data_IF_327833772403
#
_entry.id   IF_327833772403
#
_cell.length_a   1.000
_cell.length_b   1.000
_cell.length_c   1.000
_cell.angle_alpha   90.00
_cell.angle_beta   90.00
_cell.angle_gamma   90.00
#
_symmetry.space_group_name_H-M   'P 1'
#
loop_
_entity.id
_entity.type
_entity.pdbx_description
1 polymer ?
#
# COMPACT_ATOMS: atom_id res chain seq x y z
N UNK A 1 28.94 7.05 -22.92
CA UNK A 1 27.69 7.14 -21.94
C UNK A 1 26.20 7.83 -22.60
N UNK A 2 26.28 9.04 -23.63
CA UNK A 2 25.13 9.46 -23.94
C UNK A 2 24.33 8.60 -24.88
N UNK A 3 25.22 7.66 -25.65
CA UNK A 3 24.59 7.27 -26.86
C UNK A 3 23.68 5.89 -26.02
N UNK A 4 24.44 4.94 -25.11
CA UNK A 4 23.74 4.54 -24.07
C UNK A 4 21.76 4.23 -23.33
N UNK A 5 22.24 6.07 -22.89
CA UNK A 5 21.40 6.49 -22.16
C UNK A 5 20.08 6.60 -23.35
N UNK A 6 20.65 7.34 -24.58
CA UNK A 6 19.75 7.29 -25.54
C UNK A 6 18.71 6.05 -26.26
N UNK A 7 19.70 5.38 -26.50
CA UNK A 7 19.11 4.14 -26.95
C UNK A 7 18.23 3.13 -25.57
N UNK A 8 18.82 3.70 -24.48
CA UNK A 8 17.56 2.88 -23.23
C UNK A 8 16.55 3.60 -23.23
N UNK A 9 16.57 4.80 -23.22
CA UNK A 9 15.53 6.02 -23.15
C UNK A 9 14.32 5.41 -24.57
N UNK A 10 15.13 5.45 -25.92
CA UNK A 10 14.50 5.08 -26.98
C UNK A 10 13.95 3.83 -27.19
N UNK A 11 14.31 2.78 -26.69
CA UNK A 11 14.10 1.35 -26.70
C UNK A 11 12.92 0.87 -25.39
N UNK A 12 13.09 1.89 -24.29
CA UNK A 12 12.00 2.01 -23.14
C UNK A 12 10.98 3.08 -23.57
N UNK A 13 10.95 4.11 -24.66
CA UNK A 13 9.50 4.36 -24.97
C UNK A 13 9.01 3.93 -26.20
N UNK A 14 9.70 3.75 -27.17
CA UNK A 14 8.94 2.31 -27.94
C UNK A 14 8.11 1.13 -27.13
N UNK A 15 9.02 0.05 -26.33
CA UNK A 15 8.49 -0.54 -25.47
C UNK A 15 6.91 -0.04 -24.35
N UNK A 16 6.58 1.30 -24.42
CA UNK A 16 5.90 1.23 -23.62
C UNK A 16 4.66 1.99 -24.91
N UNK A 17 5.15 2.30 -25.87
CA UNK A 17 4.04 2.93 -27.05
C UNK A 17 3.45 1.22 -27.46
N UNK A 18 4.65 -0.15 -27.90
CA UNK A 18 4.05 -1.18 -28.28
C UNK A 18 3.07 -1.84 -26.84
N UNK A 19 4.09 -1.53 -25.78
CA UNK A 19 2.66 -2.20 -24.63
C UNK A 19 1.25 -1.71 -24.39
N UNK A 20 1.30 0.00 -24.56
CA UNK A 20 -0.10 0.49 -24.42
C UNK A 20 -0.52 0.00 -25.63
N UNK A 21 -0.04 -0.29 -27.00
CA UNK A 21 -1.20 -0.58 -27.93
C UNK A 21 -1.40 -1.88 -28.31
N UNK A 22 -0.39 -2.89 -27.73
CA UNK A 22 -0.91 -4.28 -27.36
C UNK A 22 -2.36 -4.32 -26.26
N UNK A 23 -2.15 -3.37 -25.27
CA UNK A 23 -3.42 -3.10 -24.28
C UNK A 23 -4.52 -2.84 -25.33
N UNK A 24 -4.19 -1.41 -25.74
CA UNK A 24 -5.64 -1.25 -26.34
C UNK A 24 -6.51 -2.34 -27.66
N UNK A 25 -5.05 -3.14 -28.40
CA UNK A 25 -5.67 -4.15 -29.11
C UNK A 25 -6.21 -5.29 -28.47
N UNK A 26 -5.85 -5.42 -27.54
CA UNK A 26 -6.40 -6.41 -26.63
C UNK A 26 -7.57 -6.23 -26.31
N UNK A 27 -7.90 -4.74 -26.14
CA UNK A 27 -9.03 -4.14 -25.46
C UNK A 27 -9.90 -3.92 -26.58
N UNK A 28 -10.45 -4.11 -27.76
CA UNK A 28 -10.30 -4.48 -28.86
C UNK A 28 -10.83 -5.77 -29.65
N UNK A 29 -10.95 -6.54 -28.49
CA UNK A 29 -10.72 -8.21 -29.05
C UNK A 29 -9.89 -8.58 -29.79
N UNK A 30 -9.12 -8.42 -29.97
CA UNK A 30 -8.28 -8.96 -31.25
C UNK A 30 -6.47 -8.95 -31.11
N UNK A 31 -6.61 -9.04 -29.61
CA UNK A 31 -5.10 -9.21 -28.96
C UNK A 31 -4.73 -10.56 -28.40
N UNK A 32 -3.21 -11.08 -28.26
CA UNK A 32 -3.00 -12.18 -27.21
C UNK A 32 -3.03 -11.72 -25.33
N UNK A 33 -2.85 -12.52 -25.02
CA UNK A 33 -2.74 -12.53 -23.46
C UNK A 33 -1.71 -11.52 -23.42
N UNK A 34 -1.93 -10.61 -22.31
CA UNK A 34 -0.74 -9.65 -22.15
C UNK A 34 0.03 -10.29 -21.27
N UNK A 35 1.77 -10.35 -21.99
CA UNK A 35 2.83 -11.28 -21.51
C UNK A 35 3.09 -9.37 -20.58
N UNK A 36 3.11 -10.04 -19.37
CA UNK A 36 3.65 -8.90 -18.15
C UNK A 36 5.06 -8.46 -18.87
N UNK A 37 5.04 -7.40 -18.28
CA UNK A 37 6.53 -6.54 -18.79
C UNK A 37 7.96 -6.62 -17.68
N UNK A 38 8.70 -6.68 -18.47
CA UNK A 38 10.21 -7.59 -17.35
C UNK A 38 10.37 -6.04 -16.54
N UNK A 39 9.80 -5.17 -17.03
CA UNK A 39 10.32 -3.86 -16.26
C UNK A 39 8.85 -2.97 -15.89
N UNK A 40 8.96 -2.74 -14.89
CA UNK A 40 7.48 -1.58 -14.17
C UNK A 40 8.13 -0.26 -13.61
N UNK A 41 7.50 0.83 -13.80
CA UNK A 41 8.13 2.19 -13.36
C UNK A 41 7.81 2.11 -11.72
N UNK A 42 5.99 1.87 -11.75
CA UNK A 42 5.43 2.12 -10.25
C UNK A 42 4.84 1.37 -9.95
N UNK A 43 4.93 0.05 -8.92
CA UNK A 43 4.22 -0.79 -8.06
C UNK A 43 3.62 -0.20 -6.74
N UNK A 44 2.55 -0.19 -6.29
CA UNK A 44 2.13 0.07 -5.57
C UNK A 44 1.73 -0.89 -4.09
N UNK A 45 2.25 -1.38 -3.38
CA UNK A 45 1.89 -2.48 -2.41
C UNK A 45 0.81 -2.07 -1.59
N UNK A 46 0.27 -3.15 -1.52
CA UNK A 46 -1.03 -3.45 -0.34
C UNK A 46 -1.04 -4.53 0.76
N UNK A 47 -1.00 -4.53 1.44
CA UNK A 47 -1.19 -5.84 2.70
C UNK A 47 -2.22 -6.53 2.44
N UNK A 48 -3.95 -6.05 1.91
CA UNK A 48 -4.93 -6.56 1.88
C UNK A 48 -5.82 -5.97 0.36
N UNK A 49 -6.34 -7.13 -0.18
CA UNK A 49 -7.03 -6.42 -1.33
C UNK A 49 -8.21 -5.26 -0.88
N UNK A 50 -8.91 -5.57 0.38
CA UNK A 50 -9.34 -4.21 0.16
C UNK A 50 -9.03 -3.00 0.54
N UNK A 51 -7.21 -2.52 0.87
CA UNK A 51 -6.68 -1.64 0.53
C UNK A 51 -5.98 -1.45 -0.96
N UNK A 52 -6.08 -1.94 -1.82
CA UNK A 52 -5.85 -2.09 -2.87
C UNK A 52 -7.75 -1.65 -4.11
N UNK A 53 -8.34 -2.32 -3.46
CA UNK A 53 -10.02 -2.09 -4.20
C UNK A 53 -10.14 -0.64 -4.90
N UNK A 54 -10.20 0.58 -4.26
CA UNK A 54 -10.46 1.91 -4.67
C UNK A 54 -9.26 2.26 -5.75
N UNK A 55 -8.40 1.61 -5.90
CA UNK A 55 -7.39 1.91 -6.90
C UNK A 55 -7.53 0.87 -7.90
N UNK A 56 -8.11 -0.31 -7.61
CA UNK A 56 -7.91 -1.20 -8.62
C UNK A 56 -9.19 -0.91 -9.80
N UNK A 57 -10.60 -0.05 -8.88
CA UNK A 57 -11.47 0.41 -9.85
C UNK A 57 -11.14 1.96 -10.30
N UNK A 58 -10.37 2.05 -10.73
CA UNK A 58 -9.23 3.42 -11.59
C UNK A 58 -8.56 2.74 -12.11
N UNK A 59 -8.42 1.61 -12.94
CA UNK A 59 -7.73 1.13 -13.71
C UNK A 59 -8.40 0.77 -14.90
N UNK A 60 -7.73 1.15 -15.43
CA UNK A 60 -8.46 0.98 -17.48
C UNK A 60 -7.55 -0.66 -17.87
N UNK A 61 -8.65 -1.72 -18.21
CA UNK A 61 -8.23 -2.58 -18.34
C UNK A 61 -7.08 -3.54 -17.39
N UNK A 62 -7.85 -3.88 -16.20
CA UNK A 62 -6.80 -4.70 -14.86
C UNK A 62 -6.91 -5.74 -15.17
N UNK A 63 -5.17 -6.35 -15.49
CA UNK A 63 -5.58 -7.93 -14.96
C UNK A 63 -4.91 -8.75 -13.95
N UNK A 64 -5.24 -9.69 -13.25
CA UNK A 64 -4.84 -10.34 -11.87
C UNK A 64 -3.97 -11.96 -12.56
N UNK A 65 -2.78 -11.67 -11.87
CA UNK A 65 -2.00 -12.91 -12.12
C UNK A 65 -2.02 -13.09 -10.64
N UNK A 66 -1.96 -14.25 -10.17
CA UNK A 66 -1.76 -14.84 -9.23
C UNK A 66 -0.24 -15.33 -8.69
N UNK A 67 0.58 -15.06 -8.17
CA UNK A 67 1.95 -15.71 -8.12
C UNK A 67 1.77 -16.80 -6.35
N UNK A 68 2.48 -17.67 -6.50
CA UNK A 68 2.64 -18.76 -5.00
C UNK A 68 2.50 -17.56 -4.13
N UNK A 69 3.22 -16.40 -4.07
CA UNK A 69 3.20 -15.56 -2.51
C UNK A 69 2.66 -14.43 -2.18
N UNK A 70 2.09 -14.12 -3.55
CA UNK A 70 1.30 -12.82 -3.42
C UNK A 70 0.45 -12.16 -5.08
N UNK A 71 -0.50 -11.53 -4.82
CA UNK A 71 -1.23 -11.03 -6.10
C UNK A 71 -0.97 -9.80 -6.83
N UNK A 72 -0.83 -10.01 -7.84
CA UNK A 72 -0.54 -8.41 -8.92
C UNK A 72 -1.20 -8.09 -9.88
N UNK A 73 -2.42 -7.33 -9.91
CA UNK A 73 -2.94 -6.49 -10.57
C UNK A 73 -2.30 -5.52 -11.49
N UNK A 74 -2.39 -5.64 -13.13
CA UNK A 74 -1.73 -4.99 -13.83
C UNK A 74 -2.35 -4.00 -14.26
N UNK A 75 -2.81 -2.82 -14.95
CA UNK A 75 -3.48 -2.00 -15.36
C UNK A 75 -3.27 -0.45 -15.69
N UNK A 76 -3.42 0.17 -16.34
CA UNK A 76 -3.53 1.38 -16.86
C UNK A 76 -3.59 2.73 -15.85
N UNK A 77 -3.66 3.47 -14.84
CA UNK A 77 -3.83 4.38 -14.35
C UNK A 77 -3.94 5.34 -14.86
N UNK A 78 -4.77 6.58 -15.44
CA UNK A 78 -4.39 7.87 -16.51
C UNK A 78 -3.27 7.55 -17.54
N UNK A 79 -3.25 6.25 -18.70
CA UNK A 79 -2.69 5.46 -19.40
C UNK A 79 -1.22 5.06 -19.08
N UNK A 80 -1.09 5.27 -17.59
CA UNK A 80 0.11 5.05 -17.07
C UNK A 80 0.16 3.48 -16.79
N UNK A 81 0.83 2.62 -17.27
CA UNK A 81 1.19 1.11 -17.08
C UNK A 81 1.38 1.23 -15.47
N UNK A 82 0.74 0.89 -14.53
CA UNK A 82 1.10 0.22 -13.14
C UNK A 82 0.64 -0.63 -12.39
N UNK A 83 1.68 -1.39 -11.64
CA UNK A 83 1.05 -2.48 -10.88
C UNK A 83 0.48 -2.65 -9.05
N UNK A 84 -0.70 -3.02 -8.68
CA UNK A 84 -0.65 -3.31 -7.66
C UNK A 84 -0.64 -4.65 -6.92
N UNK A 85 0.03 -4.58 -5.68
CA UNK A 85 0.81 -6.03 -5.42
C UNK A 85 0.14 -6.06 -3.43
N UNK A 86 -0.37 -7.42 -4.19
CA UNK A 86 -0.84 -7.57 -2.49
C UNK A 86 -0.20 -8.38 -1.91
N UNK A 87 0.81 -8.27 -0.94
CA UNK A 87 1.76 -9.02 -0.07
C UNK A 87 1.07 -9.66 0.42
N UNK A 88 0.42 -9.13 1.74
CA UNK A 88 -0.21 -10.22 2.61
C UNK A 88 -0.07 -9.09 4.04
N UNK A 89 -0.51 -9.71 5.31
CA UNK A 89 -0.16 -9.04 6.20
C UNK A 89 1.01 -9.78 7.39
N UNK A 90 1.98 -8.49 8.10
CA UNK A 90 3.01 -8.78 8.42
C UNK A 90 4.29 -8.51 7.78
N UNK A 91 5.23 -7.75 8.69
CA UNK A 91 6.42 -7.48 7.93
C UNK A 91 7.22 -8.31 7.31
N UNK A 92 7.03 -9.93 7.54
CA UNK A 92 7.91 -11.19 6.76
C UNK A 92 7.43 -11.15 5.37
N UNK A 93 5.94 -11.35 5.14
CA UNK A 93 5.47 -11.46 4.03
C UNK A 93 6.21 -10.26 3.25
N UNK A 94 5.64 -8.93 3.50
CA UNK A 94 6.26 -7.83 2.56
C UNK A 94 7.09 -7.71 2.48
N UNK A 95 8.58 -8.20 3.25
CA UNK A 95 9.60 -8.50 2.82
C UNK A 95 10.13 -9.16 1.56
N UNK A 96 9.37 -10.38 1.84
CA UNK A 96 9.67 -11.48 0.80
C UNK A 96 8.87 -11.28 -0.21
N UNK A 97 7.77 -10.41 -0.35
CA UNK A 97 7.02 -10.12 -1.80
C UNK A 97 7.89 -9.19 -2.14
N UNK A 98 8.77 -7.99 -1.56
CA UNK A 98 9.26 -7.14 -2.04
C UNK A 98 10.30 -7.44 -2.56
N UNK A 99 11.26 -8.62 -1.89
CA UNK A 99 12.29 -8.86 -3.08
C UNK A 99 12.00 -9.62 -4.06
N UNK A 100 10.89 -10.27 -3.97
CA UNK A 100 10.97 -11.07 -5.09
C UNK A 100 9.96 -10.34 -6.05
N UNK A 101 9.53 -9.77 -6.07
CA UNK A 101 8.58 -8.23 -6.66
C UNK A 101 9.87 -7.73 -7.37
N UNK A 102 10.81 -7.35 -6.96
CA UNK A 102 12.10 -6.32 -7.70
C UNK A 102 12.61 -7.45 -8.56
N UNK A 103 12.83 -8.53 -8.30
CA UNK A 103 13.67 -9.28 -8.50
C UNK A 103 12.63 -9.63 -10.22
N UNK A 104 11.35 -9.91 -9.98
CA UNK A 104 10.57 -10.20 -11.18
C UNK A 104 10.45 -8.72 -12.16
N UNK A 105 9.83 -8.08 -11.42
CA UNK A 105 9.23 -6.53 -11.99
C UNK A 105 10.79 -5.06 -12.29
N UNK A 106 11.70 -5.62 -11.80
CA UNK A 106 12.78 -4.18 -11.22
C UNK A 106 12.45 -2.85 -11.38
N UNK A 107 10.94 -2.99 -10.70
CA UNK A 107 10.44 -1.58 -10.56
C UNK A 107 11.11 -0.42 -10.00
N UNK A 108 11.19 0.96 -10.58
CA UNK A 108 11.94 2.01 -10.61
C UNK A 108 11.39 2.86 -9.10
N UNK A 109 10.04 2.79 -8.91
CA UNK A 109 9.52 2.89 -7.58
C UNK A 109 8.57 1.83 -7.09
N UNK A 110 8.72 1.82 -5.76
CA UNK A 110 7.74 0.76 -5.19
C UNK A 110 7.15 2.27 -4.04
N UNK A 111 5.85 2.10 -4.24
CA UNK A 111 4.91 2.90 -2.96
C UNK A 111 4.21 1.75 -2.12
N UNK A 112 4.60 1.73 -1.09
CA UNK A 112 3.58 1.11 -0.12
C UNK A 112 2.26 1.91 0.34
N UNK A 113 1.41 1.07 -0.26
CA UNK A 113 -0.05 1.66 0.31
C UNK A 113 -1.05 1.27 1.17
N UNK A 114 -1.48 1.56 1.84
CA UNK A 114 -2.31 1.02 3.19
C UNK A 114 -2.98 1.95 4.12
N UNK A 115 -3.65 1.24 4.91
CA UNK A 115 -3.87 1.64 6.32
C UNK A 115 -3.02 2.09 7.69
N UNK A 116 -3.20 2.58 8.11
CA UNK A 116 -2.03 2.71 9.42
C UNK A 116 -3.24 3.47 11.16
N UNK A 117 -3.03 3.08 11.86
CA UNK A 117 -3.44 3.40 13.41
C UNK A 117 -2.75 5.31 13.61
N UNK A 118 -3.47 6.36 14.08
CA UNK A 118 -2.74 7.19 14.09
C UNK A 118 -2.44 7.34 15.89
N UNK A 119 -1.12 7.94 15.75
CA UNK A 119 -0.56 8.12 17.12
C UNK A 119 -0.41 9.12 17.54
N UNK A 120 -0.70 10.14 17.22
CA UNK A 120 -0.52 11.79 16.91
C UNK A 120 -2.02 12.36 17.40
N UNK A 121 -2.26 13.31 18.27
CA UNK A 121 -3.43 13.65 18.15
C UNK A 121 -3.63 14.89 16.79
N UNK A 122 -3.04 15.15 16.01
CA UNK A 122 -3.13 16.28 14.82
C UNK A 122 -3.74 15.12 14.13
N UNK A 123 -3.39 13.78 13.88
CA UNK A 123 -4.00 12.97 13.05
C UNK A 123 -4.94 12.36 13.04
N UNK A 124 -6.09 12.64 12.26
CA UNK A 124 -7.54 12.16 12.87
C UNK A 124 -8.02 11.21 11.43
N UNK A 125 -8.46 10.53 11.62
CA UNK A 125 -9.46 9.08 10.76
C UNK A 125 -9.79 9.95 9.40
N UNK A 126 -9.14 9.52 8.09
CA UNK A 126 -9.40 9.43 6.90
C UNK A 126 -8.58 10.64 6.71
N UNK A 127 -7.86 10.68 7.25
CA UNK A 127 -6.23 12.16 6.93
C UNK A 127 -5.47 10.81 5.95
N UNK A 128 -4.66 11.79 5.01
CA UNK A 128 -3.65 11.07 4.55
C UNK A 128 -1.85 11.10 5.33
N UNK A 129 -1.53 10.05 4.95
CA UNK A 129 0.40 10.23 5.82
C UNK A 129 0.71 9.95 5.09
N UNK A 130 1.93 10.89 4.76
CA UNK A 130 3.55 10.53 4.44
C UNK A 130 4.20 10.50 5.08
N UNK A 131 5.00 8.86 4.86
CA UNK A 131 6.25 9.03 5.76
C UNK A 131 8.05 9.33 4.86
N UNK A 132 8.54 10.16 5.96
CA UNK A 132 9.73 10.82 5.90
C UNK A 132 10.63 10.12 6.39
N UNK A 133 10.26 8.86 7.64
CA UNK A 133 11.25 8.18 8.23
C UNK A 133 9.82 6.80 8.40
N UNK A 134 10.98 5.93 8.54
CA UNK A 134 10.13 4.67 9.11
C UNK A 134 10.97 4.19 9.74
N UNK A 135 10.13 3.81 11.36
CA UNK A 135 11.17 3.60 11.97
C UNK A 135 10.39 2.41 12.45
N UNK A 136 11.43 1.50 13.46
CA UNK A 136 11.05 -0.10 13.97
C UNK A 136 11.98 -0.48 15.19
N UNK A 137 11.38 -0.93 16.50
CA UNK A 137 12.02 -1.06 17.62
C UNK A 137 13.50 -1.60 17.12
N UNK A 138 14.15 -1.45 17.90
CA UNK A 138 15.95 -1.64 17.85
C UNK A 138 15.78 -1.78 16.48
N UNK A 139 15.39 -1.12 15.53
CA UNK A 139 16.29 -1.00 14.11
C UNK A 139 17.03 0.33 13.83
N UNK A 140 17.42 0.28 12.71
CA UNK A 140 17.98 2.01 12.50
C UNK A 140 16.47 2.78 11.79
N UNK A 141 16.60 3.80 11.96
CA UNK A 141 15.52 4.58 10.91
C UNK A 141 16.07 4.68 9.59
N UNK A 142 15.46 4.77 8.58
CA UNK A 142 14.98 4.70 7.55
C UNK A 142 14.71 5.90 6.89
N UNK A 143 15.30 6.97 6.69
CA UNK A 143 14.89 8.27 6.26
C UNK A 143 14.22 7.99 4.88
N UNK A 144 13.16 8.09 4.34
CA UNK A 144 12.84 8.75 3.01
C UNK A 144 12.36 9.72 2.22
N UNK A 145 13.52 9.78 1.48
CA UNK A 145 14.25 11.30 0.43
C UNK A 145 12.82 11.49 -0.03
N UNK A 146 12.23 12.43 0.00
CA UNK A 146 11.08 13.12 -0.69
C UNK A 146 10.87 14.44 -0.78
N UNK A 147 10.52 15.22 -1.60
CA UNK A 147 10.25 16.69 -2.41
C UNK A 147 9.50 17.37 -1.51
N UNK A 148 8.62 16.92 -0.48
CA UNK A 148 7.44 17.94 0.37
C UNK A 148 8.43 17.97 1.41
N UNK A 149 7.96 19.00 2.01
CA UNK A 149 8.48 19.97 3.42
C UNK A 149 6.96 19.32 3.86
N UNK A 150 7.17 19.74 5.64
CA UNK A 150 6.33 19.68 6.67
C UNK A 150 5.04 20.50 6.50
N UNK A 151 5.81 22.02 5.43
CA UNK A 151 4.88 23.13 5.19
C UNK A 151 4.28 22.94 4.09
N UNK A 152 4.83 22.51 3.25
CA UNK A 152 4.30 22.02 1.85
C UNK A 152 3.07 21.05 1.85
N UNK A 153 3.52 19.89 3.11
CA UNK A 153 2.02 19.19 2.94
C UNK A 153 0.74 20.08 4.32
N UNK A 154 1.42 20.81 5.39
CA UNK A 154 0.59 21.74 5.90
C UNK A 154 -0.45 22.91 5.53
N UNK A 155 -0.03 22.75 4.11
CA UNK A 155 -1.00 23.66 3.20
C UNK A 155 -1.91 22.81 2.64
N UNK A 156 -2.15 21.41 2.32
CA UNK A 156 -2.64 20.69 1.93
C UNK A 156 -3.84 19.79 3.04
N UNK A 157 -5.56 20.45 3.28
CA UNK A 157 -5.94 19.91 4.40
C UNK A 157 -5.96 18.11 3.85
N UNK A 158 -5.65 17.53 5.58
CA UNK A 158 -5.67 16.04 5.76
C UNK A 158 -4.92 15.61 5.13
N UNK A 159 -3.04 16.15 4.91
CA UNK A 159 -2.34 15.25 4.41
C UNK A 159 -1.25 15.94 5.61
N UNK A 160 -0.46 14.60 6.23
CA UNK A 160 0.62 15.30 7.46
C UNK A 160 1.59 14.26 6.78
N UNK A 161 2.59 15.00 6.92
CA UNK A 161 4.07 14.12 6.85
C UNK A 161 4.99 13.89 8.16
N UNK A 162 5.44 12.47 8.10
CA UNK A 162 6.54 12.61 9.62
C UNK A 162 6.54 11.14 9.67
N UNK A 163 7.11 10.83 10.82
CA UNK A 163 7.60 9.00 11.29
C UNK A 163 6.60 8.24 11.31
N UNK A 164 6.24 7.27 10.56
CA UNK A 164 5.61 6.27 11.23
C UNK A 164 6.46 5.08 11.21
N UNK A 165 5.58 4.37 12.57
CA UNK A 165 6.61 3.10 13.35
C UNK A 165 5.76 1.87 12.74
N UNK A 166 6.49 1.10 12.46
CA UNK A 166 6.14 -0.32 12.15
C UNK A 166 6.39 -1.01 13.35
N UNK A 167 5.32 -2.07 13.74
CA UNK A 167 5.18 -2.81 14.93
C UNK A 167 4.51 -4.23 14.03
N UNK A 168 4.74 -5.61 14.68
CA UNK A 168 4.57 -6.88 14.80
C UNK A 168 3.27 -6.85 15.25
N UNK A 169 2.55 -6.38 15.85
CA UNK A 169 0.56 -6.49 16.41
C UNK A 169 -0.03 -4.91 16.37
N UNK A 170 -1.06 -5.27 16.29
CA UNK A 170 -1.97 -3.73 15.93
C UNK A 170 -1.61 -3.59 17.60
N UNK A 171 -2.04 -1.71 17.18
CA UNK A 171 -1.79 -1.32 18.32
C UNK A 171 -3.28 -0.80 18.59
N UNK A 172 -3.75 -0.96 19.99
CA UNK A 172 -5.02 -1.10 20.01
C UNK A 172 -5.85 0.27 20.98
N UNK A 173 -5.05 0.46 22.09
CA UNK A 173 -5.67 1.34 23.51
C UNK A 173 -4.90 2.39 23.18
N UNK A 174 -5.95 3.57 23.15
CA UNK A 174 -5.02 5.21 23.44
C UNK A 174 -4.25 5.19 24.17
N UNK A 175 -3.59 5.14 25.45
CA UNK A 175 -2.42 4.66 26.42
C UNK A 175 -1.35 4.15 25.51
N UNK A 176 -1.39 2.76 24.79
CA UNK A 176 -0.78 2.46 23.79
C UNK A 176 0.00 3.34 23.08
N UNK A 177 -1.18 3.95 21.97
CA UNK A 177 -0.71 4.82 21.02
C UNK A 177 0.11 6.18 21.12
N UNK A 178 -0.36 6.35 22.34
CA UNK A 178 -0.16 7.86 22.71
C UNK A 178 1.49 7.61 23.29
N UNK A 179 1.71 6.38 24.04
CA UNK A 179 3.40 6.01 24.25
C UNK A 179 4.49 5.50 23.34
N UNK A 180 3.63 4.79 22.07
CA UNK A 180 4.51 4.48 21.18
C UNK A 180 4.53 5.92 19.94
N UNK A 181 3.92 6.48 20.19
CA UNK A 181 3.80 7.79 19.59
C UNK A 181 4.80 9.06 20.10
N UNK A 182 5.13 9.50 21.46
CA UNK A 182 6.04 9.69 22.29
C UNK A 182 7.45 9.08 21.89
N UNK A 183 7.35 8.07 22.35
CA UNK A 183 8.28 7.04 22.38
C UNK A 183 9.20 7.33 21.20
N UNK A 184 8.55 6.73 20.08
CA UNK A 184 9.65 7.09 18.90
C UNK A 184 9.00 8.23 18.02
N UNK A 185 8.83 9.39 18.20
CA UNK A 185 8.54 10.27 17.64
C UNK A 185 7.54 10.24 16.58
N UNK A 186 6.56 9.13 16.80
CA UNK A 186 5.96 9.01 15.15
C UNK A 186 4.15 9.15 15.20
N UNK A 187 3.81 9.19 14.38
CA UNK A 187 2.67 10.27 13.84
C UNK A 187 1.65 9.31 13.51
N UNK A 188 1.64 7.80 12.92
CA UNK A 188 1.45 6.80 12.39
C UNK A 188 2.05 5.54 12.51
N UNK A 189 1.14 4.50 12.84
CA UNK A 189 1.79 3.17 13.29
C UNK A 189 0.65 1.84 11.94
N UNK A 190 2.06 1.38 11.23
CA UNK A 190 1.29 -0.21 10.58
C UNK A 190 2.25 -1.49 10.76
N UNK A 191 2.12 -2.47 10.11
CA UNK A 191 2.73 -3.50 10.58
C UNK A 191 3.70 -4.21 9.28
N UNK A 192 3.95 -3.45 8.20
CA UNK A 192 4.23 -3.69 6.80
C UNK A 192 5.85 -2.32 6.53
N UNK A 193 5.16 -1.42 6.57
CA UNK A 193 6.36 -0.76 6.36
C UNK A 193 7.56 -0.53 5.42
N UNK A 194 8.19 -1.13 7.14
CA UNK A 194 9.56 -0.57 7.58
C UNK A 194 10.11 -2.03 6.84
N UNK A 195 9.72 -3.00 6.78
CA UNK A 195 10.00 -4.53 6.06
C UNK A 195 10.49 -3.99 4.61
N UNK A 196 8.93 -3.40 3.89
CA UNK A 196 9.30 -3.15 2.56
C UNK A 196 10.13 -2.18 2.00
N UNK A 197 10.51 -1.06 3.11
CA UNK A 197 11.72 -0.38 2.91
C UNK A 197 12.88 -0.73 3.08
N UNK A 198 12.97 -1.47 4.21
CA UNK A 198 14.25 -2.25 4.38
C UNK A 198 14.70 -3.34 2.74
N UNK A 199 13.64 -3.88 2.47
CA UNK A 199 14.04 -4.64 1.22
C UNK A 199 14.02 -3.37 -0.10
N UNK A 200 13.74 -2.05 -0.15
CA UNK A 200 14.02 -1.85 -1.41
C UNK A 200 15.23 -0.91 -1.22
N UNK A 201 16.08 -0.46 0.14
CA UNK A 201 16.75 0.00 0.42
C UNK A 201 17.91 -0.82 0.16
N UNK A 202 17.86 -2.54 0.75
CA UNK A 202 19.24 -3.08 0.46
C UNK A 202 19.15 -3.39 -1.58
N UNK A 203 17.95 -3.41 -1.59
CA UNK A 203 18.26 -3.72 -3.90
C UNK A 203 18.25 -1.97 -4.49
N UNK A 204 18.07 -0.85 -3.88
CA UNK A 204 18.55 0.39 -4.39
C UNK A 204 17.61 0.60 -5.82
N UNK A 205 16.22 0.19 -5.24
CA UNK A 205 14.72 0.45 -5.69
C UNK A 205 14.31 1.80 -4.59
N UNK A 206 13.65 3.03 -5.52
CA UNK A 206 13.07 3.67 -4.93
C UNK A 206 12.02 3.67 -3.83
N UNK A 207 11.89 4.32 -2.89
CA UNK A 207 10.68 3.68 -2.20
C UNK A 207 10.02 5.22 -1.60
N UNK A 208 8.43 4.84 -1.40
CA UNK A 208 7.70 6.19 -0.29
C UNK A 208 6.46 4.93 0.17
N UNK A 209 5.96 6.01 1.57
CA UNK A 209 4.82 4.94 1.76
C UNK A 209 3.72 6.39 1.89
N UNK A 210 2.34 6.12 1.13
CA UNK A 210 1.08 6.58 1.47
C UNK A 210 0.18 5.48 2.50
N UNK A 211 -0.40 6.59 3.30
CA UNK A 211 -1.26 5.69 4.41
C UNK A 211 -2.18 6.56 4.69
N UNK A 212 -3.38 5.86 4.82
CA UNK A 212 -4.74 6.65 5.33
C UNK A 212 -4.95 5.85 6.71
N UNK A 213 -5.13 6.95 7.62
CA UNK A 213 -5.74 6.37 9.01
C UNK A 213 -7.02 6.20 8.94
N UNK A 214 -7.09 4.99 9.72
CA UNK A 214 -8.69 4.31 10.02
C UNK A 214 -8.98 4.40 11.45
N UNK A 215 -7.81 4.35 12.59
CA UNK A 215 -8.15 4.48 13.37
C UNK A 215 -7.30 5.86 14.48
N UNK A 216 -7.92 7.32 14.82
CA UNK A 216 -7.05 7.80 15.37
C UNK A 216 -6.10 7.80 17.13
N UNK A 217 -5.47 8.49 17.30
CA UNK A 217 -4.85 8.15 18.86
C UNK A 217 -6.15 8.08 19.78
N UNK A 218 -7.02 8.68 19.67
CA UNK A 218 -7.87 8.15 20.89
C UNK A 218 -9.12 7.07 20.48
N UNK A 219 -8.89 6.60 19.79
CA UNK A 219 -9.91 5.32 19.34
C UNK A 219 -9.49 4.00 19.86
N UNK A 220 -10.08 3.31 20.64
CA UNK A 220 -9.88 1.98 20.83
C UNK A 220 -10.42 1.09 19.79
N UNK A 221 -9.19 0.10 19.30
CA UNK A 221 -9.63 -1.07 18.36
C UNK A 221 -10.91 -1.91 19.42
N UNK A 222 -11.30 -2.93 19.05
CA UNK A 222 -11.75 -4.06 19.75
C UNK A 222 -11.06 -5.38 19.69
N UNK A 223 -10.93 -5.96 20.66
CA UNK A 223 -10.22 -7.54 20.89
C UNK A 223 -9.99 -8.28 19.88
N UNK A 224 -11.13 -8.75 19.39
CA UNK A 224 -10.67 -9.41 18.09
C UNK A 224 -10.30 -9.25 16.90
N UNK A 225 -10.40 -8.15 16.98
CA UNK A 225 -9.66 -7.60 15.81
C UNK A 225 -8.18 -7.87 15.02
N UNK A 226 -7.56 -8.57 15.63
CA UNK A 226 -5.77 -9.34 15.83
C UNK A 226 -6.74 -10.75 15.12
N UNK A 227 -7.63 -11.65 15.78
CA UNK A 227 -7.95 -12.53 14.74
C UNK A 227 -8.64 -13.10 13.75
N UNK A 228 -9.68 -11.40 13.37
CA UNK A 228 -10.09 -11.42 12.33
C UNK A 228 -9.11 -10.74 10.89
N UNK A 229 -8.00 -10.40 11.03
CA UNK A 229 -6.80 -10.00 10.51
C UNK A 229 -6.68 -11.07 10.13
N UNK A 230 -6.05 -12.04 11.19
CA UNK A 230 -5.26 -13.61 11.16
C UNK A 230 -6.20 -14.46 9.67
N UNK A 231 -7.31 -13.96 10.67
CA UNK A 231 -8.39 -14.93 9.59
C UNK A 231 -8.47 -14.86 8.10
N UNK A 232 -8.70 -13.94 7.67
CA UNK A 232 -8.72 -13.55 6.02
C UNK A 232 -8.06 -14.03 5.60
N UNK A 233 -6.76 -14.83 5.81
CA UNK A 233 -5.40 -15.59 4.80
C UNK A 233 -6.51 -16.76 4.77
N UNK A 234 -7.21 -17.55 5.04
CA UNK A 234 -7.76 -18.89 5.14
C UNK A 234 -9.23 -18.83 4.49
N UNK A 235 -9.17 -19.86 3.32
CA UNK A 235 -10.45 -20.43 2.92
C UNK A 235 -11.52 -21.22 3.76
N UNK A 236 -11.26 -21.09 4.66
CA UNK A 236 -11.86 -21.73 6.20
C UNK A 236 -13.25 -20.69 6.77
N UNK A 237 -12.99 -19.60 5.62
CA UNK A 237 -13.83 -18.36 6.34
C UNK A 237 -15.09 -18.90 6.22
N UNK A 238 -16.34 -19.31 5.50
CA UNK A 238 -17.59 -19.76 5.32
C UNK A 238 -18.08 -20.07 6.39
N UNK A 239 -17.26 -21.53 7.02
CA UNK A 239 -17.96 -22.23 8.11
C UNK A 239 -17.88 -21.86 9.84
N UNK A 240 -17.13 -20.73 9.56
CA UNK A 240 -16.65 -20.29 11.07
C UNK A 240 -17.12 -18.72 10.98
N UNK A 241 -17.64 -18.07 9.84
CA UNK A 241 -17.95 -16.81 9.99
C UNK A 241 -20.20 -17.37 10.44
N UNK A 242 -20.42 -18.46 9.71
CA UNK A 242 -22.17 -18.59 9.61
C UNK A 242 -22.21 -18.78 11.62
N UNK A 243 -21.04 -19.43 12.54
CA UNK A 243 -21.52 -19.82 14.10
C UNK A 243 -21.12 -18.81 14.30
N UNK A 244 -20.19 -17.62 14.21
CA UNK A 244 -19.72 -16.27 15.29
C UNK A 244 -21.37 -16.09 15.24
N UNK A 245 -21.85 -15.53 13.43
CA UNK A 245 -22.90 -14.41 13.43
C UNK A 245 -23.94 -14.97 14.04
N UNK A 246 -24.20 -16.10 15.01
CA UNK A 246 -25.32 -16.86 15.10
C UNK A 246 -25.28 -16.42 16.95
N UNK A 247 -24.01 -16.40 17.15
CA UNK A 247 -23.71 -16.20 19.18
C UNK A 247 -23.39 -15.34 19.33
N UNK A 248 -23.06 -14.38 18.17
CA UNK A 248 -22.64 -12.35 18.67
C UNK A 248 -23.31 -11.84 17.30
N UNK A 249 -24.50 -11.01 17.42
CA UNK A 249 -24.85 -9.93 16.60
C UNK A 249 -24.52 -8.46 16.63
N UNK A 250 -24.08 -8.38 18.05
CA UNK A 250 -23.05 -6.98 18.04
C UNK A 250 -21.79 -6.66 17.42
N UNK A 251 -21.22 -8.27 17.15
CA UNK A 251 -20.03 -8.37 16.40
C UNK A 251 -20.43 -8.27 14.87
N UNK A 252 -21.52 -8.49 14.35
CA UNK A 252 -21.54 -8.07 12.97
C UNK A 252 -21.67 -6.63 12.61
N UNK A 253 -22.32 -5.66 13.14
CA UNK A 253 -22.24 -3.98 12.85
C UNK A 253 -21.15 -3.71 13.29
N UNK A 254 -20.18 -3.87 13.94
CA UNK A 254 -18.81 -3.68 14.53
C UNK A 254 -18.02 -3.79 12.99
N UNK A 255 -18.27 -5.27 12.26
CA UNK A 255 -17.74 -5.97 11.43
C UNK A 255 -18.50 -4.60 10.08
N UNK A 256 -19.83 -4.63 10.18
CA UNK A 256 -20.26 -3.75 8.82
C UNK A 256 -19.41 -2.04 8.73
N UNK A 257 -19.28 -1.69 10.37
CA UNK A 257 -18.92 -0.31 10.59
C UNK A 257 -17.18 -0.61 10.17
N UNK A 258 -16.84 -1.00 10.39
CA UNK A 258 -15.12 -1.46 9.99
C UNK A 258 -14.47 -1.39 8.37
N UNK A 259 -15.68 -2.39 7.91
CA UNK A 259 -15.89 -2.79 6.40
C UNK A 259 -16.33 -1.42 6.08
N UNK A 260 -17.02 -0.72 6.15
CA UNK A 260 -17.32 0.96 5.61
C UNK A 260 -16.34 1.92 6.07
N UNK A 261 -15.72 2.19 6.63
CA UNK A 261 -14.49 2.76 7.31
C UNK A 261 -13.10 2.33 6.03
N UNK A 262 -13.31 0.85 5.83
CA UNK A 262 -12.28 0.77 5.67
C UNK A 262 -12.41 1.00 3.90
N UNK A 263 -13.79 0.24 2.83
CA UNK A 263 -13.93 1.32 1.90
C UNK A 263 -14.09 2.76 1.36
N UNK A 264 -14.26 2.88 2.41
CA UNK A 264 -13.90 4.95 2.27
C UNK A 264 -12.46 5.44 2.10
N UNK A 265 -11.43 4.40 3.86
CA UNK A 265 -10.49 4.78 3.24
C UNK A 265 -9.78 4.38 2.06
N UNK A 266 -10.30 3.03 1.34
CA UNK A 266 -9.63 2.34 0.28
C UNK A 266 -9.79 3.67 -0.84
N UNK A 267 -10.93 4.48 -1.17
CA UNK A 267 -11.09 5.46 -2.14
C UNK A 267 -10.78 6.56 -1.83
N UNK A 268 -10.19 7.08 -0.46
CA UNK A 268 -9.38 8.19 -0.37
C UNK A 268 -7.99 7.57 -0.62
N UNK A 269 -7.51 6.69 -0.20
CA UNK A 269 -6.11 6.38 -1.27
C UNK A 269 -5.92 6.26 -2.35
N UNK A 270 -6.61 5.85 -2.87
CA UNK A 270 -7.18 5.85 -4.31
C UNK A 270 -6.84 7.05 -5.16
N UNK A 271 -7.71 7.62 -4.72
CA UNK A 271 -7.58 9.46 -5.54
C UNK A 271 -6.55 10.11 -5.12
N UNK A 272 -5.58 9.66 -4.21
CA UNK A 272 -4.38 10.38 -3.37
C UNK A 272 -3.47 9.93 -4.39
N UNK A 273 -3.35 8.63 -4.37
CA UNK A 273 -2.61 7.54 -5.49
C UNK A 273 -2.32 8.23 -6.87
N UNK A 274 -4.00 8.41 -7.46
CA UNK A 274 -4.27 8.96 -8.55
C UNK A 274 -3.38 10.08 -8.86
N UNK A 275 -3.15 10.86 -7.85
CA UNK A 275 -2.78 12.41 -7.75
C UNK A 275 -0.94 12.14 -7.41
N UNK A 276 -0.35 11.09 -6.85
CA UNK A 276 0.88 11.27 -6.98
C UNK A 276 1.47 10.25 -7.92
N UNK A 277 0.81 9.34 -7.99
CA UNK A 277 2.11 8.10 -9.29
C UNK A 277 2.26 9.07 -10.39
N UNK A 278 1.79 9.84 -10.99
CA UNK A 278 2.27 10.97 -12.30
C UNK A 278 3.53 11.22 -12.01
N UNK A 279 3.63 11.64 -10.79
CA UNK A 279 4.62 12.33 -10.31
C UNK A 279 5.95 11.97 -9.72
N UNK A 280 6.11 10.62 -10.35
CA UNK A 280 6.99 9.91 -9.80
C UNK A 280 7.20 9.58 -11.34
N UNK A 281 8.94 10.32 -11.16
CA UNK A 281 9.69 9.82 -12.93
C UNK A 281 10.89 9.39 -11.82
#
# INVERSE_FOLDING_TARGET
MLLRWLVGNWVQNQGRGLIQEKLKAHVAGEGEPIHAPETLEVACFFALGIESGGLYDLLETPETIQHPDFVEHLGLLDGRLIALVETGVGGKKARRTTEQYIALRKPQWIVSCGFAGGLAEPVKKGQVVMANAVVRAEREELVIPFSMTAEQAASQPGLHVGRLLTVDKIVRTPDQKRQLGDLHGAIAVDMETYATADACVAQKTRFLSVRVITDAVDDELPKNLERLVEQNSTAKMIGAAAAAIINRPSSVQDMWRLRETAMKASDRLARFLQGVVPQLK
#
